data_IF_751926128349
#
_entry.id   IF_751926128349
#
_cell.length_a   1.000
_cell.length_b   1.000
_cell.length_c   1.000
_cell.angle_alpha   90.00
_cell.angle_beta   90.00
_cell.angle_gamma   90.00
#
_symmetry.space_group_name_H-M   'P 1'
#
loop_
_entity.id
_entity.type
_entity.pdbx_description
1 polymer ?
#
# COMPACT_ATOMS: atom_id res chain seq x y z
N UNK A 1 18.64 -20.38 -1.05
CA UNK A 1 18.76 -19.15 -0.51
C UNK A 1 17.30 -18.44 -0.83
N UNK A 2 16.47 -19.04 -1.98
CA UNK A 2 15.32 -18.92 -2.54
C UNK A 2 14.36 -17.90 -1.08
N UNK A 3 13.94 -19.17 0.27
CA UNK A 3 12.88 -18.76 0.56
C UNK A 3 12.99 -17.67 1.70
N UNK A 4 14.74 -17.20 2.12
CA UNK A 4 14.81 -16.45 3.01
C UNK A 4 14.35 -14.88 2.16
N UNK A 5 14.78 -14.81 0.68
CA UNK A 5 14.98 -13.64 -0.08
C UNK A 5 12.69 -13.64 -0.20
N UNK A 6 12.36 -14.37 -0.07
CA UNK A 6 10.39 -14.31 -0.16
C UNK A 6 10.38 -13.98 0.72
N UNK A 7 10.55 -14.27 1.90
CA UNK A 7 10.44 -14.14 3.58
C UNK A 7 10.34 -12.65 3.77
N UNK A 8 11.91 -12.10 3.02
CA UNK A 8 12.34 -10.51 2.96
C UNK A 8 11.47 -10.22 2.25
N UNK A 9 11.26 -10.21 1.05
CA UNK A 9 10.18 -9.67 -0.35
C UNK A 9 8.81 -9.46 0.69
N UNK A 10 8.02 -10.64 2.21
CA UNK A 10 7.19 -9.78 2.47
C UNK A 10 7.31 -8.80 3.72
N UNK A 11 8.27 -9.25 4.26
CA UNK A 11 8.68 -8.14 5.00
C UNK A 11 8.75 -6.38 4.41
N UNK A 12 9.49 -6.33 3.46
CA UNK A 12 9.78 -5.12 2.94
C UNK A 12 8.24 -4.95 2.06
N UNK A 13 7.15 -5.67 2.12
CA UNK A 13 5.81 -5.33 1.69
C UNK A 13 5.43 -5.01 2.96
N UNK A 14 5.41 -5.53 4.24
CA UNK A 14 5.01 -5.12 5.38
C UNK A 14 5.53 -3.55 5.72
N UNK A 15 6.56 -3.29 5.67
CA UNK A 15 6.94 -1.65 6.16
C UNK A 15 6.43 -0.67 4.93
N UNK A 16 6.37 -1.26 3.90
CA UNK A 16 5.85 -0.04 3.09
C UNK A 16 3.84 -0.23 3.51
N UNK A 17 3.54 -1.19 3.89
CA UNK A 17 2.09 -1.24 3.91
C UNK A 17 1.97 -0.30 5.37
N UNK A 18 3.10 -0.19 6.12
CA UNK A 18 2.97 0.58 8.03
C UNK A 18 3.04 2.13 7.56
N UNK A 19 3.76 2.70 6.21
CA UNK A 19 3.73 3.52 5.46
C UNK A 19 2.40 3.81 4.72
N UNK A 20 1.25 2.88 4.50
CA UNK A 20 0.13 3.61 4.07
C UNK A 20 -0.32 3.99 5.02
N UNK A 21 -0.62 2.94 6.10
CA UNK A 21 -1.54 3.04 7.28
C UNK A 21 -1.06 4.68 7.81
N UNK A 22 -0.08 4.88 8.01
CA UNK A 22 0.64 6.22 8.44
C UNK A 22 0.17 7.38 7.49
N UNK A 23 0.26 7.50 6.25
CA UNK A 23 -0.33 8.12 5.15
C UNK A 23 -2.25 8.54 5.37
N UNK A 24 -2.76 7.70 5.28
CA UNK A 24 -4.16 7.59 6.12
C UNK A 24 -4.24 8.33 7.16
N UNK A 25 -3.61 7.96 7.89
CA UNK A 25 -3.32 9.10 9.08
C UNK A 25 -3.64 10.50 8.92
N UNK A 26 -2.68 10.95 8.10
CA UNK A 26 -2.83 12.23 7.87
C UNK A 26 -4.00 13.01 7.39
N UNK A 27 -4.63 11.89 6.41
CA UNK A 27 -6.21 12.38 5.63
C UNK A 27 -6.80 12.08 6.75
N UNK A 28 -7.11 11.68 7.81
CA UNK A 28 -7.79 11.26 8.72
C UNK A 28 -7.88 12.36 9.80
N UNK A 29 -6.73 13.04 10.05
CA UNK A 29 -6.43 14.35 11.03
C UNK A 29 -6.93 15.66 10.23
N UNK A 30 -7.49 15.33 8.73
CA UNK A 30 -7.78 16.57 8.16
C UNK A 30 -8.89 16.62 7.88
N UNK A 31 -9.98 15.37 7.56
CA UNK A 31 -11.10 14.95 6.89
C UNK A 31 -11.98 13.82 7.31
N UNK A 32 -11.39 13.31 8.67
CA UNK A 32 -11.75 12.33 9.60
C UNK A 32 -11.77 11.01 8.26
N UNK A 33 -11.84 9.70 8.90
CA UNK A 33 -11.57 8.48 8.66
C UNK A 33 -12.23 8.25 7.53
N UNK A 34 -13.22 8.30 7.41
CA UNK A 34 -14.19 7.55 6.42
C UNK A 34 -13.66 8.39 5.00
N UNK A 35 -13.35 9.53 4.98
CA UNK A 35 -12.94 10.47 3.78
C UNK A 35 -11.36 9.70 3.71
N UNK A 36 -10.74 9.87 4.14
CA UNK A 36 -9.25 9.18 4.48
C UNK A 36 -9.85 7.52 3.51
N UNK A 37 -10.32 6.87 4.30
CA UNK A 37 -10.99 5.65 3.38
C UNK A 37 -10.75 5.50 2.04
N UNK A 38 -11.57 6.42 1.98
CA UNK A 38 -12.47 6.49 0.70
C UNK A 38 -11.42 7.42 -0.21
N UNK A 39 -10.52 8.36 0.37
CA UNK A 39 -8.85 8.73 -1.14
C UNK A 39 -8.29 7.65 -1.09
N UNK A 40 -7.65 6.72 0.04
CA UNK A 40 -7.03 5.71 -0.30
C UNK A 40 -7.70 4.87 -1.09
N UNK A 41 -8.93 3.93 -1.38
CA UNK A 41 -9.20 3.33 -2.06
C UNK A 41 -9.37 3.96 -3.32
N UNK A 42 -10.03 5.15 -4.02
CA UNK A 42 -9.65 5.72 -5.09
C UNK A 42 -7.86 5.63 -5.42
N UNK A 43 -7.14 6.13 -4.47
CA UNK A 43 -5.40 6.21 -4.79
C UNK A 43 -5.27 4.75 -5.06
N UNK A 44 -5.51 3.68 -4.52
CA UNK A 44 -4.96 2.31 -4.47
C UNK A 44 -5.76 1.90 -5.98
N UNK A 45 -7.02 2.23 -6.12
CA UNK A 45 -7.77 1.68 -7.77
C UNK A 45 -6.53 2.27 -8.83
N UNK A 46 -6.65 3.84 -8.62
CA UNK A 46 -5.93 4.33 -9.40
C UNK A 46 -5.04 4.24 -9.74
N UNK A 47 -4.16 3.79 -8.73
CA UNK A 47 -2.14 3.16 -8.95
C UNK A 47 -2.11 1.76 -9.60
N UNK A 48 -3.36 1.10 -8.93
CA UNK A 48 -3.43 -0.36 -9.73
C UNK A 48 -3.44 -0.04 -11.29
N UNK A 49 -4.47 0.35 -11.12
CA UNK A 49 -5.21 0.61 -12.95
C UNK A 49 -4.16 1.56 -13.87
N UNK A 50 -3.36 2.27 -12.99
CA UNK A 50 -2.05 2.53 -13.67
C UNK A 50 -1.09 1.93 -13.87
N UNK A 51 -0.65 1.04 -13.23
CA UNK A 51 0.72 -0.57 -13.42
C UNK A 51 0.39 -1.34 -14.41
N UNK A 52 -1.41 -1.17 -14.24
CA UNK A 52 -2.04 -2.44 -15.41
C UNK A 52 -2.04 -1.82 -17.10
N UNK A 53 -2.27 -0.69 -16.93
CA UNK A 53 -2.41 0.09 -18.34
C UNK A 53 -0.97 0.47 -18.81
N UNK A 54 -0.42 0.59 -17.90
CA UNK A 54 1.51 1.02 -18.42
C UNK A 54 2.10 -0.30 -18.72
N UNK A 55 1.53 -1.37 -17.83
CA UNK A 55 2.04 -3.02 -18.61
C UNK A 55 1.70 -3.43 -20.05
N UNK A 56 0.37 -3.20 -20.07
CA UNK A 56 -0.62 -3.31 -21.04
C UNK A 56 -0.16 -2.59 -22.25
N UNK A 57 0.32 -1.69 -22.01
CA UNK A 57 0.97 -0.26 -23.17
C UNK A 57 2.57 -1.13 -23.50
N UNK A 58 3.00 -1.63 -22.93
CA UNK A 58 4.33 -2.30 -22.87
C UNK A 58 4.16 -3.21 -23.46
N UNK A 59 3.19 -3.93 -23.98
CA UNK A 59 2.87 -5.30 -24.32
C UNK A 59 3.12 -6.85 -23.01
N UNK A 60 2.96 -6.02 -21.90
CA UNK A 60 2.77 -7.33 -21.23
C UNK A 60 1.33 -7.22 -20.16
N UNK A 61 0.49 -7.60 -21.43
CA UNK A 61 -1.21 -7.34 -21.40
C UNK A 61 -1.01 -8.77 -20.79
N UNK A 62 -2.22 -8.76 -19.27
CA UNK A 62 -2.63 -9.51 -18.69
C UNK A 62 -3.45 -10.50 -19.39
N UNK A 63 -3.38 -11.64 -19.48
CA UNK A 63 -4.22 -12.68 -19.53
C UNK A 63 -5.79 -12.92 -18.99
N UNK A 64 -6.66 -11.25 -19.34
CA UNK A 64 -7.77 -11.67 -18.66
C UNK A 64 -8.46 -11.76 -20.52
N UNK A 65 -9.88 -12.19 -19.77
CA UNK A 65 -10.85 -12.79 -20.96
C UNK A 65 -11.34 -10.93 -21.38
N UNK A 66 -11.44 -10.80 -22.40
CA UNK A 66 -12.12 -9.29 -22.99
C UNK A 66 -13.39 -9.24 -22.43
N UNK A 67 -14.02 -7.58 -21.66
CA UNK A 67 -13.04 -6.51 -22.06
C UNK A 67 -11.60 -6.37 -21.33
N UNK A 68 -11.50 -7.17 -20.05
CA UNK A 68 -10.59 -6.93 -19.24
C UNK A 68 -8.55 -7.15 -19.77
N UNK A 69 -9.05 -7.55 -20.77
CA UNK A 69 -7.33 -7.78 -20.99
C UNK A 69 -6.88 -6.64 -21.99
N UNK A 70 -7.81 -5.76 -22.36
CA UNK A 70 -7.41 -4.88 -23.11
C UNK A 70 -7.13 -3.02 -22.59
N UNK A 71 -6.09 -3.15 -23.48
CA UNK A 71 -5.29 -1.20 -22.56
C UNK A 71 -6.69 -0.55 -22.55
N UNK A 72 -7.81 -0.55 -23.33
CA UNK A 72 -8.51 0.56 -23.04
C UNK A 72 -9.23 0.71 -21.54
N UNK A 73 -9.42 -0.30 -21.02
CA UNK A 73 -10.17 -0.92 -19.80
C UNK A 73 -8.98 0.20 -18.64
N UNK A 74 -7.93 -0.26 -18.83
CA UNK A 74 -7.19 0.76 -17.56
C UNK A 74 -7.06 2.15 -17.78
N UNK A 75 -7.17 2.88 -19.34
CA UNK A 75 -7.28 4.14 -19.44
C UNK A 75 -8.48 4.77 -18.56
N UNK A 76 -9.69 3.84 -18.93
CA UNK A 76 -10.69 4.48 -18.62
C UNK A 76 -10.73 4.12 -17.14
N UNK A 77 -10.34 3.11 -16.15
CA UNK A 77 -10.03 3.16 -14.68
C UNK A 77 -9.20 4.49 -14.24
N UNK A 78 -8.32 4.53 -14.95
CA UNK A 78 -7.20 5.55 -14.52
C UNK A 78 -8.24 7.15 -14.51
N UNK A 79 -8.43 7.02 -15.81
CA UNK A 79 -8.93 8.59 -15.77
C UNK A 79 -10.09 8.89 -15.12
N UNK A 80 -11.23 7.51 -14.49
CA UNK A 80 -12.23 7.81 -13.74
C UNK A 80 -11.80 7.98 -12.33
N UNK A 81 -10.74 7.07 -11.59
CA UNK A 81 -10.09 7.00 -10.17
C UNK A 81 -9.30 7.89 -10.08
N UNK A 82 -8.38 8.20 -11.04
CA UNK A 82 -7.62 9.32 -10.82
C UNK A 82 -7.82 10.31 -10.66
N UNK A 83 -9.13 10.82 -12.33
CA UNK A 83 -9.79 11.92 -11.74
C UNK A 83 -11.05 12.35 -10.87
N UNK A 84 -11.36 11.64 -10.04
CA UNK A 84 -11.96 11.48 -8.41
C UNK A 84 -10.83 12.01 -7.38
N UNK A 85 -9.39 11.15 -7.88
CA UNK A 85 -8.81 10.92 -6.77
C UNK A 85 -8.04 12.87 -6.76
N UNK A 86 -8.31 13.41 -7.90
CA UNK A 86 -7.76 15.05 -7.95
C UNK A 86 -8.64 15.67 -7.40
N UNK A 87 -9.91 15.34 -7.94
CA UNK A 87 -11.44 15.93 -6.76
C UNK A 87 -11.15 15.85 -5.77
N UNK A 88 -11.08 14.50 -4.57
CA UNK A 88 -11.37 14.35 -3.89
C UNK A 88 -10.26 14.73 -2.63
N UNK A 89 -8.94 14.95 -3.59
CA UNK A 89 -7.91 15.65 -3.30
C UNK A 89 -7.55 16.65 -2.48
N UNK A 90 -8.44 17.62 -3.22
CA UNK A 90 -8.44 19.05 -3.04
C UNK A 90 -8.09 19.56 -1.89
N UNK A 91 -7.58 20.24 -1.20
CA UNK A 91 -6.89 20.53 -0.23
C UNK A 91 -5.79 19.82 0.94
N UNK A 92 -6.05 18.93 0.62
CA UNK A 92 -4.86 18.01 1.17
C UNK A 92 -3.50 18.26 0.70
N UNK A 93 -2.38 17.44 1.78
CA UNK A 93 -1.15 17.73 1.27
C UNK A 93 -0.61 16.45 -0.32
N UNK A 94 -0.27 17.03 -0.96
CA UNK A 94 0.00 16.06 -2.23
C UNK A 94 0.42 14.58 -1.88
N UNK A 95 1.39 14.64 -1.04
CA UNK A 95 2.08 13.18 -0.79
C UNK A 95 1.00 12.33 0.33
N UNK A 96 -0.31 13.03 1.11
CA UNK A 96 -1.43 11.43 1.18
C UNK A 96 -2.05 11.71 -0.17
N UNK A 97 -2.02 11.67 -1.17
CA UNK A 97 -2.44 10.89 -2.46
C UNK A 97 -1.85 9.93 -2.70
N UNK A 98 -0.74 9.78 -2.49
CA UNK A 98 0.04 8.59 -2.43
C UNK A 98 0.17 7.26 -1.80
N UNK A 99 -0.93 7.75 -0.83
CA UNK A 99 -1.51 6.14 -0.10
C UNK A 99 -1.67 5.30 -1.12
N UNK A 100 -2.17 5.63 -2.26
CA UNK A 100 -2.49 4.38 -2.90
C UNK A 100 -1.25 3.62 -3.58
N UNK A 101 -0.44 4.07 -3.77
CA UNK A 101 0.83 3.63 -4.57
C UNK A 101 1.82 2.85 -3.52
N UNK A 102 1.24 3.45 -2.76
CA UNK A 102 1.79 2.24 -1.52
C UNK A 102 0.97 1.22 -1.15
N UNK A 103 0.14 0.94 -1.69
CA UNK A 103 -0.65 -0.94 -1.73
C UNK A 103 0.05 -1.65 -2.46
N UNK A 104 0.58 -0.85 -3.88
CA UNK A 104 1.40 -1.94 -4.82
C UNK A 104 2.04 -2.93 -4.73
N UNK A 105 3.02 -2.41 -3.68
CA UNK A 105 3.79 -3.73 -3.45
C UNK A 105 3.85 -4.59 -2.61
N UNK A 106 2.19 -4.47 -1.66
CA UNK A 106 1.89 -5.49 -1.24
C UNK A 106 1.23 -6.51 -1.69
N UNK A 107 0.50 -5.71 -2.76
CA UNK A 107 -0.77 -6.43 -3.69
C UNK A 107 0.76 -7.53 -4.62
N UNK A 108 1.78 -7.30 -5.12
CA UNK A 108 2.46 -7.30 -6.29
C UNK A 108 3.55 -8.57 -5.15
N UNK A 109 3.95 -8.47 -3.88
CA UNK A 109 4.30 -9.18 -2.86
C UNK A 109 3.45 -10.57 -2.50
N UNK A 110 2.25 -10.29 -2.16
CA UNK A 110 1.03 -11.26 -1.87
C UNK A 110 1.11 -12.48 -3.16
N UNK A 111 0.48 -11.72 -4.68
CA UNK A 111 0.47 -12.58 -5.88
C UNK A 111 1.93 -13.19 -6.04
N UNK A 112 3.02 -13.02 -5.62
CA UNK A 112 4.64 -13.40 -6.00
C UNK A 112 4.70 -14.36 -4.72
N UNK A 113 4.98 -14.06 -3.40
CA UNK A 113 5.78 -14.62 -2.77
C UNK A 113 4.83 -15.82 -1.59
N UNK A 114 3.20 -14.63 -1.86
CA UNK A 114 2.37 -15.67 -0.90
C UNK A 114 2.18 -17.25 -1.40
N UNK A 115 1.95 -17.71 -2.21
CA UNK A 115 2.28 -19.05 -2.80
C UNK A 115 3.50 -19.95 -3.04
N UNK A 116 4.20 -19.19 -2.60
CA UNK A 116 5.80 -20.23 -2.61
C UNK A 116 6.33 -20.84 -1.11
N UNK A 117 5.64 -19.19 0.13
CA UNK A 117 5.92 -19.97 0.91
C UNK A 117 4.84 -20.38 1.81
N UNK A 118 3.62 -20.20 1.55
CA UNK A 118 2.26 -20.41 2.19
C UNK A 118 2.07 -18.80 2.74
N UNK A 119 0.48 -19.24 2.89
CA UNK A 119 -0.20 -17.83 3.48
C UNK A 119 -0.03 -17.67 4.79
N UNK A 120 0.35 -18.38 5.83
CA UNK A 120 1.00 -18.34 7.34
C UNK A 120 1.70 -17.52 7.20
N UNK A 121 3.01 -18.30 6.68
CA UNK A 121 4.47 -17.51 6.88
C UNK A 121 4.38 -16.42 6.50
N UNK A 122 3.44 -16.09 4.87
CA UNK A 122 3.45 -14.43 4.36
C UNK A 122 2.80 -13.58 5.01
N UNK A 123 1.71 -14.35 5.86
CA UNK A 123 0.95 -13.39 6.66
C UNK A 123 1.74 -12.46 7.62
N UNK A 124 2.49 -13.50 8.38
CA UNK A 124 3.39 -13.34 9.30
C UNK A 124 4.97 -12.30 9.36
N UNK A 125 4.96 -12.67 7.92
CA UNK A 125 6.14 -11.68 7.47
C UNK A 125 5.96 -10.48 7.60
N UNK A 126 4.52 -10.10 6.50
CA UNK A 126 4.31 -8.90 6.44
C UNK A 126 3.66 -8.16 7.46
N UNK A 127 3.30 -8.89 8.50
CA UNK A 127 2.76 -8.39 10.01
C UNK A 127 3.67 -7.96 10.64
N UNK A 128 4.93 -8.53 11.00
CA UNK A 128 6.08 -8.28 11.25
C UNK A 128 6.49 -7.31 10.68
N UNK A 129 6.82 -7.09 9.63
CA UNK A 129 7.42 -5.73 8.78
C UNK A 129 6.41 -4.30 8.76
N UNK A 130 4.94 -5.06 9.00
CA UNK A 130 3.82 -3.77 9.70
C UNK A 130 4.03 -3.66 10.90
N UNK A 131 4.70 -3.98 11.62
CA UNK A 131 4.93 -3.84 13.39
C UNK A 131 5.97 -3.07 13.74
N UNK A 132 6.85 -3.45 12.60
CA UNK A 132 8.22 -2.81 13.13
C UNK A 132 8.29 -1.36 12.07
N UNK A 133 7.50 -1.23 11.15
CA UNK A 133 7.59 -0.24 10.39
C UNK A 133 6.82 1.12 11.18
N UNK A 134 5.50 0.51 11.80
CA UNK A 134 4.94 1.23 12.47
C UNK A 134 5.30 1.65 13.81
N UNK A 135 5.89 0.89 14.38
CA UNK A 135 6.54 1.58 15.74
C UNK A 135 7.45 2.43 14.73
N UNK A 136 8.90 2.57 14.36
CA UNK A 136 9.41 3.06 13.87
C UNK A 136 9.05 4.47 13.19
N UNK A 137 8.16 4.40 12.85
CA UNK A 137 6.73 5.79 12.04
C UNK A 137 6.29 6.79 13.09
N UNK A 138 5.45 5.73 14.37
CA UNK A 138 5.68 6.07 15.74
C UNK A 138 6.65 6.83 16.46
N UNK A 139 8.07 6.24 16.62
CA UNK A 139 9.33 6.50 17.09
C UNK A 139 9.44 8.27 17.18
N UNK A 140 9.42 8.62 15.48
CA UNK A 140 9.93 9.86 14.94
C UNK A 140 8.75 10.87 14.65
N UNK A 141 7.68 10.62 15.32
CA UNK A 141 6.34 11.48 14.85
C UNK A 141 5.78 11.46 13.26
N UNK A 142 6.70 10.21 12.35
CA UNK A 142 6.10 10.86 10.94
C UNK A 142 4.78 11.58 10.83
N UNK A 143 5.27 12.25 9.56
CA UNK A 143 3.91 12.58 9.05
C UNK A 143 2.92 13.39 9.83
N UNK A 144 3.87 14.12 10.50
CA UNK A 144 3.26 15.25 11.91
C UNK A 144 2.38 14.29 12.71
N UNK A 145 2.68 13.24 13.09
CA UNK A 145 2.00 12.57 14.31
C UNK A 145 2.89 12.68 15.80
N UNK A 146 2.09 12.76 16.72
CA UNK A 146 2.86 13.13 18.03
C UNK A 146 3.67 11.97 18.55
N UNK A 147 5.46 11.86 18.06
CA UNK A 147 6.09 11.14 18.86
C UNK A 147 6.05 10.49 19.56
N UNK A 148 5.81 9.05 20.07
CA UNK A 148 5.59 8.01 20.86
C UNK A 148 6.94 7.14 20.98
N UNK A 149 7.47 7.56 21.81
CA UNK A 149 8.82 6.79 22.21
C UNK A 149 8.73 5.48 22.42
N UNK A 150 9.72 4.83 22.27
CA UNK A 150 9.79 2.63 22.05
C UNK A 150 9.68 2.77 23.99
N UNK A 151 8.72 2.09 24.32
CA UNK A 151 8.86 1.27 25.88
C UNK A 151 9.18 -0.30 25.57
N UNK A 152 9.74 -0.84 26.60
CA UNK A 152 9.78 -1.86 26.61
C UNK A 152 8.94 -3.16 26.46
N UNK A 153 7.61 -2.40 26.74
CA UNK A 153 6.47 -3.21 26.46
C UNK A 153 6.17 -3.24 24.84
N UNK A 154 6.12 -2.44 24.49
CA UNK A 154 6.32 -2.30 22.59
C UNK A 154 7.40 -2.76 21.94
N UNK A 155 8.13 -2.57 22.81
CA UNK A 155 10.05 -3.79 21.91
C UNK A 155 9.50 -5.26 22.34
N UNK A 156 8.98 -5.27 23.14
CA UNK A 156 8.62 -6.57 23.41
C UNK A 156 7.55 -7.58 22.95
N UNK A 157 6.32 -6.69 21.99
CA UNK A 157 5.37 -6.88 21.23
C UNK A 157 5.84 -7.08 20.21
N UNK A 158 7.02 -6.47 19.17
CA UNK A 158 7.82 -6.94 17.98
C UNK A 158 8.69 -8.05 18.29
N UNK A 159 8.93 -8.51 19.16
CA UNK A 159 9.20 -9.66 19.03
C UNK A 159 8.86 -11.28 19.42
N UNK A 160 8.14 -11.16 20.16
CA UNK A 160 7.17 -12.07 20.76
C UNK A 160 6.15 -12.41 19.02
#
# INVERSE_FOLDING_TARGET
>A
MDQVLYIGVAVTAGLISATQVGLIGVITRERGPFEATWISMLASLAGMALLLGVMSALGHSPDLTTPFGGVWIYVVLVTLMGGSLVIAGQGLPHYALLTGLTSIPYLLAASWTGPKIGIAVFFAAVVTGQLVGSVALDHVGAFGATPRPVDLVRGAGIVA
#
